data_IF_581043817377
#
_entry.id   IF_581043817377
#
_cell.length_a   1.000
_cell.length_b   1.000
_cell.length_c   1.000
_cell.angle_alpha   90.00
_cell.angle_beta   90.00
_cell.angle_gamma   90.00
#
_symmetry.space_group_name_H-M   'P 1'
#
loop_
_entity.id
_entity.type
_entity.pdbx_description
1 polymer ?
#
# COMPACT_ATOMS: atom_id res chain seq x y z
N UNK A 1 25.80 13.05 -45.69
CA UNK A 1 25.75 11.57 -44.85
C UNK A 1 24.86 11.63 -43.49
N UNK A 2 23.74 11.93 -43.74
CA UNK A 2 23.22 12.13 -42.58
C UNK A 2 23.23 11.57 -41.21
N UNK A 3 23.60 11.63 -40.22
CA UNK A 3 23.73 10.78 -39.06
C UNK A 3 22.32 10.31 -38.37
N UNK A 4 21.86 9.05 -38.53
CA UNK A 4 20.33 8.69 -38.62
C UNK A 4 20.51 8.84 -36.81
N UNK A 5 19.94 9.46 -35.78
CA UNK A 5 19.92 8.81 -34.62
C UNK A 5 19.54 7.88 -34.06
N UNK A 6 19.53 6.70 -33.01
CA UNK A 6 19.51 5.52 -32.49
C UNK A 6 18.10 5.42 -32.36
N UNK A 7 17.16 5.68 -32.13
CA UNK A 7 15.37 5.79 -31.56
C UNK A 7 14.96 4.28 -30.90
N UNK A 8 14.94 3.23 -31.27
CA UNK A 8 14.23 2.27 -31.04
C UNK A 8 14.36 1.51 -29.79
N UNK A 9 15.50 1.51 -28.60
CA UNK A 9 15.75 0.29 -27.63
C UNK A 9 15.42 0.99 -26.39
N UNK A 10 15.36 2.03 -25.85
CA UNK A 10 14.29 3.21 -24.88
C UNK A 10 13.39 2.85 -25.03
N UNK A 11 12.59 3.41 -25.53
CA UNK A 11 11.05 3.51 -25.84
C UNK A 11 10.51 2.58 -25.64
N UNK A 12 11.19 1.84 -26.22
CA UNK A 12 10.23 0.08 -26.01
C UNK A 12 10.30 -0.02 -24.87
N UNK A 13 11.29 -0.50 -24.05
CA UNK A 13 12.18 -0.52 -22.76
C UNK A 13 11.23 0.20 -21.59
N UNK A 14 10.76 1.45 -21.89
CA UNK A 14 10.07 2.44 -21.31
C UNK A 14 8.24 1.81 -20.66
N UNK A 15 8.07 2.05 -22.22
CA UNK A 15 6.87 0.97 -22.26
C UNK A 15 6.57 -0.22 -21.92
N UNK A 16 7.24 -1.41 -22.04
CA UNK A 16 7.25 -2.53 -21.37
C UNK A 16 7.20 -2.62 -19.91
N UNK A 17 8.20 -2.10 -19.47
CA UNK A 17 8.03 -1.40 -17.81
C UNK A 17 6.57 -0.92 -17.48
N UNK A 18 5.91 -0.04 -17.69
CA UNK A 18 5.04 1.03 -17.60
C UNK A 18 3.64 -0.66 -17.70
N UNK A 19 3.48 -1.27 -18.76
CA UNK A 19 2.82 -2.26 -19.18
C UNK A 19 3.01 -3.59 -17.83
N UNK A 20 4.22 -3.70 -17.77
CA UNK A 20 4.14 -4.69 -16.42
C UNK A 20 3.90 -4.26 -15.50
N UNK A 21 3.60 -2.84 -14.79
CA UNK A 21 2.90 -2.61 -13.63
C UNK A 21 1.13 -2.19 -13.90
N UNK A 22 0.34 -2.45 -14.69
CA UNK A 22 -0.74 -2.23 -15.23
C UNK A 22 -1.02 -3.52 -15.02
N UNK A 23 -0.45 -4.73 -15.80
CA UNK A 23 -0.72 -6.03 -15.56
C UNK A 23 -0.55 -6.24 -13.51
N UNK A 24 0.66 -5.93 -13.11
CA UNK A 24 1.14 -6.04 -11.94
C UNK A 24 -0.50 -5.39 -10.75
N UNK A 25 -0.87 -4.19 -10.95
CA UNK A 25 -1.77 -3.64 -10.25
C UNK A 25 -3.16 -4.39 -10.64
N UNK A 26 -3.53 -4.60 -11.91
CA UNK A 26 -5.18 -5.09 -12.07
C UNK A 26 -5.22 -6.55 -12.16
N UNK A 27 -3.92 -7.48 -13.19
CA UNK A 27 -4.48 -8.98 -12.90
C UNK A 27 -3.47 -9.53 -12.06
N UNK A 28 -2.58 -9.75 -11.29
CA UNK A 28 -1.51 -10.33 -10.64
C UNK A 28 -2.28 -10.23 -9.27
N UNK A 29 -2.70 -8.47 -9.07
CA UNK A 29 -2.98 -8.11 -7.47
C UNK A 29 -4.17 -8.96 -7.41
N UNK A 30 -5.08 -8.62 -8.17
CA UNK A 30 -6.41 -9.30 -8.55
C UNK A 30 -6.79 -10.61 -8.52
N UNK A 31 -6.49 -11.49 -9.17
CA UNK A 31 -6.11 -13.02 -8.87
C UNK A 31 -5.70 -13.47 -7.16
N UNK A 32 -4.35 -12.60 -7.00
CA UNK A 32 -3.69 -13.12 -5.89
C UNK A 32 -4.63 -12.99 -4.75
N UNK A 33 -5.26 -11.45 -4.63
CA UNK A 33 -6.08 -11.39 -3.55
C UNK A 33 -7.33 -12.65 -3.41
N UNK A 34 -7.67 -12.43 -4.49
CA UNK A 34 -9.27 -13.28 -4.55
C UNK A 34 -8.87 -14.78 -4.49
N UNK A 35 -7.59 -14.98 -5.09
CA UNK A 35 -7.48 -16.61 -4.56
C UNK A 35 -6.19 -17.15 -3.54
N UNK A 36 -6.07 -15.98 -2.77
CA UNK A 36 -5.29 -16.16 -1.76
C UNK A 36 -6.06 -15.77 -0.10
N UNK A 37 -6.38 -14.84 -0.24
CA UNK A 37 -7.57 -13.73 0.83
C UNK A 37 -6.62 -12.49 1.41
N UNK A 38 -7.81 -11.98 1.99
CA UNK A 38 -7.56 -10.57 2.18
C UNK A 38 -6.95 -10.57 4.14
N UNK A 39 -6.26 -10.22 4.65
CA UNK A 39 -5.17 -9.95 5.98
C UNK A 39 -6.08 -8.66 6.66
N UNK A 40 -4.61 -7.99 7.68
CA UNK A 40 -4.90 -7.17 8.21
C UNK A 40 -4.51 -5.67 7.69
N UNK A 41 -3.98 -5.71 6.39
CA UNK A 41 -3.83 -4.89 5.66
C UNK A 41 -5.17 -4.36 5.34
N UNK A 42 -5.74 -4.61 4.45
CA UNK A 42 -7.19 -4.79 4.22
C UNK A 42 -8.44 -4.48 5.05
N UNK A 43 -8.27 -4.97 6.75
CA UNK A 43 -9.28 -4.59 7.49
C UNK A 43 -8.71 -3.22 8.54
N UNK A 44 -6.97 -3.12 8.16
CA UNK A 44 -7.14 -1.10 8.86
C UNK A 44 -6.69 -0.26 8.10
N UNK A 45 -7.41 -0.88 6.12
CA UNK A 45 -7.91 -0.18 5.34
C UNK A 45 -9.17 0.44 5.92
N UNK A 46 -10.41 -0.55 6.43
CA UNK A 46 -11.38 -0.33 6.23
C UNK A 46 -11.86 0.30 7.49
N UNK A 47 -11.17 0.53 8.63
CA UNK A 47 -10.90 1.25 9.91
C UNK A 47 -10.54 2.99 9.34
N UNK A 48 -9.85 3.33 8.42
CA UNK A 48 -9.29 4.55 7.65
C UNK A 48 -10.37 5.14 7.11
N UNK A 49 -11.79 3.74 6.69
CA UNK A 49 -12.67 4.45 5.98
C UNK A 49 -13.91 5.02 6.82
N UNK A 50 -13.51 4.97 8.26
CA UNK A 50 -14.41 5.50 9.16
C UNK A 50 -14.27 6.49 9.63
N UNK A 51 -12.66 6.87 9.55
CA UNK A 51 -12.02 8.79 9.78
C UNK A 51 -12.72 9.28 8.18
N UNK A 52 -12.93 10.12 8.92
CA UNK A 52 -13.11 11.32 7.64
C UNK A 52 -11.82 12.15 7.50
N UNK A 53 -10.64 12.27 8.09
CA UNK A 53 -9.55 12.88 7.75
C UNK A 53 -9.11 12.22 6.76
N UNK A 54 -9.42 10.63 6.65
CA UNK A 54 -8.55 9.88 5.88
C UNK A 54 -9.45 9.68 4.15
N UNK A 55 -10.33 10.31 4.30
CA UNK A 55 -11.40 10.41 3.41
C UNK A 55 -10.89 10.84 1.64
N UNK A 56 -10.29 11.79 1.74
CA UNK A 56 -8.82 12.68 0.96
C UNK A 56 -8.26 11.48 0.27
N UNK A 57 -7.58 10.44 0.76
CA UNK A 57 -6.50 9.51 0.70
C UNK A 57 -7.59 8.25 -0.01
N UNK A 58 -6.58 7.90 -1.30
CA UNK A 58 -6.78 6.99 -2.46
C UNK A 58 -7.02 5.39 -1.51
N UNK A 59 -7.27 4.42 -2.50
CA UNK A 59 -7.35 3.11 -1.81
C UNK A 59 -6.53 2.33 -1.42
N UNK A 60 -5.64 2.87 -2.36
CA UNK A 60 -4.05 2.26 -2.54
C UNK A 60 -3.19 2.54 -1.44
N UNK A 61 -3.48 3.83 -0.90
CA UNK A 61 -2.59 4.83 0.08
C UNK A 61 -2.70 4.41 0.71
N UNK A 62 -4.09 4.22 1.71
CA UNK A 62 -4.56 3.72 2.59
C UNK A 62 -3.96 1.79 3.12
N UNK A 63 -4.00 0.76 2.18
CA UNK A 63 -3.99 -0.14 1.74
C UNK A 63 -2.30 -0.29 2.22
N UNK A 64 -1.40 0.88 1.46
CA UNK A 64 0.00 0.96 1.89
C UNK A 64 0.40 0.70 3.10
N UNK A 65 0.05 1.83 3.90
CA UNK A 65 0.17 2.37 5.10
C UNK A 65 -0.35 0.59 5.98
N UNK A 66 -1.76 0.26 5.81
CA UNK A 66 -2.23 -0.86 6.15
C UNK A 66 -0.34 -2.43 6.22
N UNK A 67 -0.68 -2.50 4.96
CA UNK A 67 0.41 -3.60 4.72
C UNK A 67 1.88 -2.69 5.25
N UNK A 68 2.40 -1.61 6.40
CA UNK A 68 3.71 -1.55 7.15
C UNK A 68 3.09 -2.16 8.52
N UNK A 69 2.04 -1.64 8.67
CA UNK A 69 1.56 -2.03 10.18
C UNK A 69 1.14 -3.90 10.08
N UNK A 70 0.71 -4.55 9.12
CA UNK A 70 0.97 -5.53 8.93
C UNK A 70 1.92 -6.44 9.24
N UNK A 71 3.16 -6.42 8.49
CA UNK A 71 4.33 -6.47 8.97
C UNK A 71 4.89 -6.42 10.12
N UNK A 72 4.36 -5.28 11.15
CA UNK A 72 4.46 -5.07 12.65
C UNK A 72 3.84 -6.10 13.11
N UNK A 73 3.08 -6.37 12.73
CA UNK A 73 1.69 -7.53 13.40
C UNK A 73 2.02 -8.65 13.25
N UNK A 74 2.83 -9.16 12.39
CA UNK A 74 3.10 -10.43 12.40
C UNK A 74 4.58 -10.93 12.39
N UNK A 75 5.29 -9.37 13.31
CA UNK A 75 6.23 -9.72 13.64
C UNK A 75 7.54 -10.39 12.63
N UNK A 76 7.40 -9.56 11.11
CA UNK A 76 8.31 -9.53 10.36
C UNK A 76 9.83 -9.39 10.25
N UNK A 77 10.76 -9.81 10.08
CA UNK A 77 12.03 -9.50 10.15
C UNK A 77 12.14 -7.91 9.98
N UNK A 78 13.28 -7.47 10.36
CA UNK A 78 13.42 -5.68 10.64
C UNK A 78 13.76 -5.42 9.09
N UNK A 79 14.47 -6.20 7.97
CA UNK A 79 15.02 -6.23 6.63
C UNK A 79 13.89 -5.64 5.97
N UNK A 80 12.80 -7.03 6.15
CA UNK A 80 11.51 -6.78 5.14
C UNK A 80 10.93 -5.57 5.31
N UNK A 81 10.30 -4.93 6.63
CA UNK A 81 9.84 -4.20 6.73
C UNK A 81 10.57 -2.67 6.29
N UNK A 82 11.85 -2.92 6.18
CA UNK A 82 12.87 -2.01 5.57
C UNK A 82 12.75 -1.44 4.03
N UNK A 83 12.52 -2.89 3.66
CA UNK A 83 12.32 -3.42 2.28
C UNK A 83 10.91 -2.32 1.55
N UNK A 84 10.07 -2.81 2.54
CA UNK A 84 8.56 -2.32 2.37
C UNK A 84 8.30 -0.68 2.00
N UNK A 85 8.95 -0.42 3.26
CA UNK A 85 9.35 0.96 3.71
C UNK A 85 9.95 1.89 3.15
N UNK A 86 11.07 1.60 2.46
CA UNK A 86 11.92 2.52 1.18
C UNK A 86 11.23 2.26 0.24
N UNK A 87 10.81 1.23 -0.34
CA UNK A 87 9.76 1.28 -1.57
C UNK A 87 8.55 2.47 -1.17
N UNK A 88 7.94 2.52 -0.23
CA UNK A 88 7.04 3.29 -0.06
C UNK A 88 7.48 4.70 -0.16
N UNK A 89 8.29 4.60 0.31
CA UNK A 89 8.77 6.32 0.18
C UNK A 89 9.21 6.46 -1.15
N UNK A 90 9.98 6.19 -1.88
CA UNK A 90 10.63 6.34 -3.29
C UNK A 90 9.43 5.93 -3.95
N UNK A 91 8.25 5.55 -3.96
CA UNK A 91 7.12 5.96 -4.55
C UNK A 91 6.18 6.76 -4.38
N UNK A 92 6.13 7.22 -3.28
CA UNK A 92 5.52 8.32 -2.59
C UNK A 92 4.50 7.66 -1.88
N UNK A 93 4.23 7.35 -1.61
CA UNK A 93 3.03 6.56 -0.31
C UNK A 93 3.39 6.96 0.53
N UNK A 94 2.33 7.23 1.34
CA UNK A 94 2.44 7.56 3.08
C UNK A 94 2.63 6.29 3.88
N UNK A 95 3.45 6.35 4.60
CA UNK A 95 4.16 5.63 5.91
C UNK A 95 4.08 5.99 7.10
N UNK A 96 3.41 7.50 7.50
CA UNK A 96 3.10 7.99 8.70
C UNK A 96 1.34 8.40 8.84
N UNK A 97 0.86 8.46 10.04
CA UNK A 97 -0.10 8.81 10.11
C UNK A 97 -0.69 10.14 9.81
N UNK A 98 0.66 10.83 10.01
CA UNK A 98 0.66 12.49 9.74
C UNK A 98 0.18 12.73 8.03
N UNK A 99 0.99 11.97 7.61
CA UNK A 99 0.98 12.03 5.55
C UNK A 99 -1.05 10.88 5.43
N UNK A 100 -1.40 10.72 6.50
CA UNK A 100 -2.83 10.13 6.06
C UNK A 100 -3.86 11.09 6.56
N UNK A 101 -3.65 12.40 7.35
CA UNK A 101 -4.28 13.48 7.74
C UNK A 101 -4.37 13.29 8.87
N UNK A 102 -3.72 12.09 9.49
CA UNK A 102 -4.52 11.66 11.00
C UNK A 102 -3.24 12.35 12.09
N UNK A 103 -4.18 13.56 12.65
CA UNK A 103 -3.48 14.35 13.66
C UNK A 103 -3.93 13.98 14.97
N UNK A 104 -4.69 13.18 15.19
CA UNK A 104 -5.27 12.21 16.89
C UNK A 104 -4.41 12.04 17.50
N UNK A 105 -4.08 11.65 18.94
CA UNK A 105 -3.77 10.94 19.94
C UNK A 105 -4.41 9.58 20.34
N UNK A 106 -3.20 8.51 20.53
CA UNK A 106 -3.94 6.94 20.55
C UNK A 106 -5.23 6.91 21.58
N UNK A 107 -5.37 8.01 22.18
CA UNK A 107 -7.12 7.49 23.21
C UNK A 107 -7.81 8.12 22.25
N UNK A 108 -7.93 9.71 21.27
CA UNK A 108 -8.75 9.67 20.25
C UNK A 108 -9.48 8.86 18.91
N UNK A 109 -7.95 8.46 18.33
CA UNK A 109 -7.80 7.13 17.50
C UNK A 109 -9.17 6.12 18.13
N UNK A 110 -8.40 5.54 19.30
CA UNK A 110 -9.37 4.08 19.72
C UNK A 110 -10.74 4.41 19.97
N UNK A 111 -11.37 5.69 20.41
CA UNK A 111 -12.84 6.03 20.09
C UNK A 111 -13.34 6.59 19.29
N UNK A 112 -12.46 6.88 17.76
CA UNK A 112 -12.92 7.06 16.71
C UNK A 112 -13.07 5.73 16.05
N UNK A 113 -11.77 4.83 16.42
CA UNK A 113 -11.40 3.28 15.28
C UNK A 113 -12.98 2.61 15.74
N UNK A 114 -13.93 2.46 16.09
CA UNK A 114 -14.84 1.13 16.39
C UNK A 114 -14.56 0.00 14.90
N UNK A 115 -14.42 0.47 14.27
CA UNK A 115 -14.24 -0.65 12.87
C UNK A 115 -13.30 -1.39 12.68
N UNK A 116 -11.88 -0.60 13.46
CA UNK A 116 -11.02 -1.76 13.89
C UNK A 116 -10.86 -2.73 14.97
N UNK A 117 -11.63 -2.30 15.58
CA UNK A 117 -12.01 -3.96 16.76
C UNK A 117 -12.64 -5.02 16.38
N UNK A 118 -12.82 -5.33 14.94
CA UNK A 118 -13.09 -6.27 14.14
C UNK A 118 -11.73 -7.57 13.58
N UNK A 119 -10.68 -7.03 14.00
CA UNK A 119 -9.66 -7.54 13.30
C UNK A 119 -9.61 -8.71 14.19
N UNK A 120 -10.09 -9.56 13.68
CA UNK A 120 -10.25 -11.22 14.27
C UNK A 120 -9.00 -11.55 13.29
N UNK A 121 -7.92 -11.73 14.25
CA UNK A 121 -6.44 -11.69 13.54
C UNK A 121 -6.71 -13.29 13.40
N UNK A 122 -6.43 -14.07 12.25
CA UNK A 122 -6.50 -15.35 11.68
C UNK A 122 -5.27 -15.91 12.10
N UNK A 123 -4.99 -15.98 13.91
CA UNK A 123 -4.38 -17.24 14.31
C UNK A 123 -4.56 -18.43 13.48
N UNK A 124 -4.29 -19.16 13.27
CA UNK A 124 -4.40 -20.54 12.40
C UNK A 124 -4.09 -21.38 14.23
#
# INVERSE_FOLDING_TARGET
MAIKPNWPSVVVCVLLRFENIIEANTFLSGIGFESAGLAAAHAIHNGFTALEECHAMYHGEKVAFGTLVQLVLENSPLEEIEEVLDFCVQVGLPVTLEELGVHATGDELNEKNHGCRRIKLCRR
#
